data_IF_336772770681
#
_entry.id   IF_336772770681
#
_cell.length_a   1.000
_cell.length_b   1.000
_cell.length_c   1.000
_cell.angle_alpha   90.00
_cell.angle_beta   90.00
_cell.angle_gamma   90.00
#
_symmetry.space_group_name_H-M   'P 1'
#
loop_
_entity.id
_entity.type
_entity.pdbx_description
1 polymer ?
#
# COMPACT_ATOMS: atom_id res chain seq x y z
N UNK A 1 12.65 -1.50 12.04
CA UNK A 1 12.54 -2.54 11.21
C UNK A 1 10.66 -2.51 11.31
N UNK A 2 10.15 -3.28 10.49
CA UNK A 2 8.58 -3.09 10.22
C UNK A 2 8.36 -4.08 11.17
N UNK A 3 7.39 -3.57 11.82
CA UNK A 3 7.27 -4.40 13.34
C UNK A 3 5.34 -4.66 13.10
N UNK A 4 5.05 -4.89 12.04
CA UNK A 4 3.32 -5.17 11.25
C UNK A 4 2.92 -5.98 11.68
N UNK A 5 2.30 -6.66 12.48
CA UNK A 5 1.45 -7.99 12.76
C UNK A 5 1.22 -8.58 11.80
N UNK A 6 0.26 -7.58 11.21
CA UNK A 6 -0.34 -8.84 9.65
C UNK A 6 -0.53 -7.47 8.97
N UNK A 7 -0.48 -8.19 7.54
CA UNK A 7 -0.60 -7.75 5.94
C UNK A 7 -1.96 -7.46 5.46
N UNK A 8 -2.81 -6.78 6.28
CA UNK A 8 -4.27 -7.04 6.14
C UNK A 8 -4.80 -5.13 7.01
N UNK A 9 -5.94 -4.61 6.42
CA UNK A 9 -6.02 -3.63 6.95
C UNK A 9 -7.71 -3.55 7.06
N UNK A 10 -8.74 -3.56 7.82
CA UNK A 10 -10.20 -3.09 7.89
C UNK A 10 -10.82 -1.79 8.27
N UNK A 11 -11.60 -1.31 7.28
CA UNK A 11 -12.49 -0.43 7.98
C UNK A 11 -14.18 -0.65 7.94
N UNK A 12 -14.39 -0.49 9.45
CA UNK A 12 -15.31 -0.90 10.28
C UNK A 12 -16.34 0.29 10.86
N UNK A 13 -17.68 0.04 10.21
CA UNK A 13 -18.72 0.98 10.69
C UNK A 13 -18.45 0.44 12.09
N UNK A 14 -18.66 1.66 12.77
CA UNK A 14 -19.32 1.20 14.44
C UNK A 14 -20.82 1.55 14.73
N UNK A 15 -21.34 1.75 13.55
CA UNK A 15 -23.41 2.35 13.66
C UNK A 15 -23.80 1.00 12.65
N UNK A 16 -23.17 0.55 11.83
CA UNK A 16 -23.29 -0.47 10.74
C UNK A 16 -23.06 -1.71 10.81
N UNK A 17 -23.57 -2.69 10.25
CA UNK A 17 -22.63 -4.15 9.88
C UNK A 17 -21.80 -4.28 8.42
N UNK A 18 -20.83 -2.99 8.22
CA UNK A 18 -20.90 -2.76 7.09
C UNK A 18 -19.16 -2.59 7.29
N UNK A 19 -18.41 -3.52 6.73
CA UNK A 19 -16.83 -3.17 5.95
C UNK A 19 -16.26 -3.59 4.98
N UNK A 20 -15.14 -3.05 4.55
CA UNK A 20 -13.83 -3.95 3.99
C UNK A 20 -12.47 -3.75 4.60
N UNK A 21 -12.09 -5.50 4.41
CA UNK A 21 -10.77 -5.80 4.37
C UNK A 21 -10.10 -5.42 3.41
N UNK A 22 -8.81 -5.31 3.37
CA UNK A 22 -7.69 -5.24 2.31
C UNK A 22 -6.82 -6.22 2.65
N UNK A 23 -6.47 -7.00 1.80
CA UNK A 23 -5.26 -8.39 1.82
C UNK A 23 -3.81 -7.18 1.19
N UNK A 24 -2.76 -7.26 1.64
CA UNK A 24 -1.66 -6.57 1.03
C UNK A 24 -0.23 -7.19 0.93
N UNK A 25 -0.35 -8.18 1.53
CA UNK A 25 0.87 -9.29 1.69
C UNK A 25 2.06 -8.91 0.84
N UNK A 26 1.39 -8.68 -0.60
CA UNK A 26 2.76 -8.66 -1.57
C UNK A 26 3.30 -7.37 -1.93
N UNK A 27 2.82 -6.17 -0.49
CA UNK A 27 3.20 -5.05 -1.13
C UNK A 27 3.75 -4.81 0.58
N UNK A 28 5.42 -4.52 0.30
CA UNK A 28 5.92 -4.16 1.35
C UNK A 28 5.28 -2.30 2.01
N UNK A 29 4.55 -1.22 1.47
CA UNK A 29 3.87 -0.59 1.88
C UNK A 29 2.65 -0.41 1.83
N UNK A 30 1.88 0.01 2.89
CA UNK A 30 0.61 0.53 2.77
C UNK A 30 0.24 2.41 3.24
N UNK A 31 0.12 2.91 2.25
CA UNK A 31 -0.29 4.45 2.51
C UNK A 31 -1.96 4.30 2.53
N UNK A 32 -2.16 5.44 3.72
CA UNK A 32 -3.46 5.61 4.05
C UNK A 32 -4.00 7.41 4.18
N UNK A 33 -4.69 7.76 3.03
CA UNK A 33 -4.70 8.93 3.84
C UNK A 33 -6.42 9.50 3.13
N UNK A 34 -6.93 10.57 3.45
CA UNK A 34 -8.02 11.33 2.71
C UNK A 34 -8.24 12.79 2.63
N UNK A 35 -8.81 13.18 1.90
CA UNK A 35 -8.70 14.41 0.86
C UNK A 35 -8.68 15.41 2.58
N UNK A 36 -8.25 16.48 1.92
CA UNK A 36 -8.00 17.75 2.87
C UNK A 36 -9.41 18.31 2.85
N UNK A 37 -10.15 18.16 1.68
CA UNK A 37 -11.92 18.89 1.84
C UNK A 37 -12.63 18.06 2.20
N UNK A 38 -12.24 17.32 3.53
CA UNK A 38 -13.09 16.07 3.90
C UNK A 38 -14.81 15.57 3.22
N UNK A 39 -14.14 14.87 1.48
CA UNK A 39 -14.73 13.93 1.49
C UNK A 39 -14.79 12.95 2.17
N UNK A 40 -16.29 12.09 1.78
CA UNK A 40 -16.60 11.23 3.03
C UNK A 40 -16.26 10.00 1.91
N UNK A 41 -14.38 9.48 2.13
CA UNK A 41 -13.66 8.24 1.46
C UNK A 41 -12.59 8.49 2.07
N UNK A 42 -11.78 7.51 2.39
CA UNK A 42 -10.32 7.25 3.53
C UNK A 42 -9.74 6.18 1.67
N UNK A 43 -8.70 6.09 1.50
CA UNK A 43 -8.10 5.49 0.64
C UNK A 43 -6.95 4.47 1.30
N UNK A 44 -6.89 3.18 0.74
CA UNK A 44 -5.79 2.18 1.60
C UNK A 44 -5.18 1.83 0.28
N UNK A 45 -4.09 2.55 -0.16
CA UNK A 45 -3.32 2.44 -1.53
C UNK A 45 -1.62 1.11 -0.76
N UNK A 46 -1.81 -0.32 -1.46
CA UNK A 46 -0.94 -0.61 -1.28
C UNK A 46 0.03 -0.64 -2.11
N UNK A 47 1.47 -0.57 -1.93
CA UNK A 47 2.43 0.80 -2.52
C UNK A 47 3.86 -0.54 -2.69
N UNK A 48 4.66 -1.21 -3.65
CA UNK A 48 5.45 -1.66 -4.19
C UNK A 48 6.93 -0.82 -3.99
N UNK A 49 6.42 0.35 -4.20
CA UNK A 49 7.67 1.45 -4.39
C UNK A 49 7.24 2.66 -3.31
N UNK A 50 7.67 3.42 -3.31
CA UNK A 50 8.00 4.47 -2.47
C UNK A 50 7.95 5.82 -3.36
N UNK A 51 7.41 6.83 -2.97
CA UNK A 51 7.63 8.36 -3.48
C UNK A 51 9.30 8.62 -2.61
N UNK A 52 9.95 9.63 -3.99
CA UNK A 52 11.21 10.24 -3.32
C UNK A 52 10.93 10.60 -1.89
N UNK A 53 12.27 10.65 -1.44
CA UNK A 53 13.04 10.99 -0.53
C UNK A 53 13.77 11.91 -0.17
N UNK A 54 13.86 13.09 0.40
CA UNK A 54 14.52 14.09 0.59
C UNK A 54 16.16 13.75 -0.29
N UNK A 55 16.36 12.63 0.43
CA UNK A 55 17.88 12.73 0.41
C UNK A 55 18.54 11.45 -0.74
N UNK A 56 17.32 11.45 -1.65
CA UNK A 56 18.10 10.43 -2.95
C UNK A 56 18.15 11.68 -4.13
N UNK A 57 19.04 10.54 -4.59
CA UNK A 57 19.35 11.60 -5.85
C UNK A 57 18.57 10.97 -7.54
N UNK A 58 19.05 11.20 -8.50
CA UNK A 58 18.00 10.98 -9.60
C UNK A 58 18.17 9.19 -10.34
N UNK A 59 19.56 8.76 -10.23
CA UNK A 59 19.67 7.34 -10.07
C UNK A 59 18.58 6.45 -9.41
N UNK A 60 17.80 5.83 -10.79
CA UNK A 60 16.67 4.75 -10.15
C UNK A 60 16.94 3.96 -9.43
N UNK A 61 18.09 2.93 -9.53
CA UNK A 61 18.73 1.68 -8.85
C UNK A 61 18.97 2.17 -7.26
N UNK A 62 19.12 3.31 -7.10
CA UNK A 62 19.19 3.81 -5.55
C UNK A 62 17.73 4.30 -4.55
N UNK A 63 17.06 3.80 -5.37
CA UNK A 63 15.62 4.91 -5.23
C UNK A 63 15.03 3.61 -4.00
N UNK A 64 14.61 3.88 -2.50
CA UNK A 64 13.98 3.26 -2.37
C UNK A 64 12.83 2.44 -2.11
N UNK A 65 12.56 0.51 -1.86
CA UNK A 65 11.99 -0.43 -2.27
C UNK A 65 11.71 -0.11 -3.80
N UNK A 66 12.92 0.26 -4.59
CA UNK A 66 12.56 0.10 -5.97
C UNK A 66 12.51 -1.68 -6.58
N UNK A 67 11.72 -1.96 -6.98
CA UNK A 67 12.07 -3.43 -7.72
C UNK A 67 12.90 -3.11 -9.37
N UNK A 68 13.87 -4.07 -9.25
CA UNK A 68 14.67 -3.91 -10.98
C UNK A 68 14.13 -5.23 -11.28
N UNK A 69 13.70 -5.49 -12.31
CA UNK A 69 13.87 -6.94 -13.18
C UNK A 69 14.62 -7.01 -13.80
N UNK A 70 14.96 -8.25 -14.47
CA UNK A 70 15.67 -8.40 -15.33
C UNK A 70 15.42 -8.82 -16.29
N UNK A 71 16.09 -8.46 -17.98
CA UNK A 71 15.35 -8.93 -19.17
C UNK A 71 14.47 -10.60 -19.34
N UNK A 72 13.22 -10.65 -19.53
CA UNK A 72 12.35 -11.26 -19.60
C UNK A 72 11.78 -11.93 -18.24
N UNK A 73 12.66 -10.92 -16.79
CA UNK A 73 11.63 -11.45 -15.80
C UNK A 73 10.40 -10.78 -15.87
N UNK A 74 9.34 -11.51 -14.83
CA UNK A 74 7.91 -11.20 -14.69
C UNK A 74 7.77 -10.99 -13.21
N UNK A 75 6.96 -10.15 -12.52
CA UNK A 75 6.90 -9.94 -11.27
C UNK A 75 5.37 -9.56 -11.18
N UNK A 76 4.49 -10.34 -10.66
CA UNK A 76 2.86 -9.92 -10.25
C UNK A 76 2.72 -10.12 -8.99
N UNK A 77 1.99 -9.16 -9.02
CA UNK A 77 1.72 -8.53 -7.42
C UNK A 77 -0.30 -8.07 -7.49
N UNK A 78 -1.00 -8.77 -6.39
CA UNK A 78 -2.30 -8.35 -6.25
C UNK A 78 -2.80 -8.58 -5.03
N UNK A 79 -3.90 -7.59 -4.56
CA UNK A 79 -3.82 -7.68 -3.19
C UNK A 79 -5.93 -7.89 -3.80
N UNK A 80 -6.23 -8.04 -2.20
CA UNK A 80 -7.70 -8.92 -2.23
C UNK A 80 -7.98 -8.09 -1.37
N UNK A 81 -9.29 -7.44 -2.08
CA UNK A 81 -10.87 -6.61 -0.89
C UNK A 81 -11.49 -7.74 -1.10
N UNK A 82 -12.14 -8.01 1.04
CA UNK A 82 -12.96 -8.22 1.34
C UNK A 82 -14.28 -7.41 1.74
N UNK A 83 -15.38 -7.82 1.56
CA UNK A 83 -16.58 -7.38 1.96
C UNK A 83 -16.93 -8.24 3.06
N UNK A 84 -17.13 -6.56 4.40
CA UNK A 84 -17.68 -7.62 5.68
C UNK A 84 -18.95 -7.29 5.91
#
# INVERSE_FOLDING_TARGET
MDELQSRTIALRSLKHDKGLKVHFAEFPNLIIWSTLNKGPFITFEPWSGLSTFLEEGDHLEDKKNVCLLEANQVEELGFEIEVL
#
